data_IF_041995206087
#
_entry.id   IF_041995206087
#
_cell.length_a   1.000
_cell.length_b   1.000
_cell.length_c   1.000
_cell.angle_alpha   90.00
_cell.angle_beta   90.00
_cell.angle_gamma   90.00
#
_symmetry.space_group_name_H-M   'P 1'
#
loop_
_entity.id
_entity.type
_entity.pdbx_description
1 polymer ?
#
# COMPACT_ATOMS: atom_id res chain seq x y z
N UNK A 1 1.29 23.15 5.56
CA UNK A 1 2.35 24.34 5.91
C UNK A 1 2.27 25.04 3.92
N UNK A 2 2.81 23.70 3.49
CA UNK A 2 3.17 24.24 2.01
C UNK A 2 1.73 25.52 1.42
N UNK A 3 1.25 25.20 1.33
CA UNK A 3 0.17 25.89 0.85
C UNK A 3 -0.50 27.18 1.67
N UNK A 4 0.12 27.10 2.69
CA UNK A 4 -0.03 28.62 3.86
C UNK A 4 1.34 29.11 2.98
N UNK A 5 2.39 28.76 2.88
CA UNK A 5 3.43 29.10 2.25
C UNK A 5 2.96 30.24 0.66
N UNK A 6 2.12 29.53 -0.08
CA UNK A 6 1.53 29.98 -1.18
C UNK A 6 1.92 29.00 -2.22
N UNK A 7 2.20 27.81 -2.04
CA UNK A 7 2.60 26.53 -3.34
C UNK A 7 1.72 26.12 -3.15
N UNK A 8 1.09 25.76 -4.85
CA UNK A 8 0.74 24.42 -4.73
C UNK A 8 1.15 23.14 -4.58
N UNK A 9 0.78 22.00 -4.30
CA UNK A 9 1.45 20.89 -3.93
C UNK A 9 0.87 19.49 -5.09
N UNK A 10 2.05 18.97 -5.08
CA UNK A 10 1.75 17.50 -5.63
C UNK A 10 2.33 16.65 -4.42
N UNK A 11 1.77 15.54 -4.32
CA UNK A 11 1.67 14.52 -2.93
C UNK A 11 1.90 12.86 -3.98
N UNK A 12 2.79 12.09 -3.50
CA UNK A 12 2.55 11.15 -4.07
C UNK A 12 1.29 10.10 -3.23
N UNK A 13 1.33 9.10 -3.71
CA UNK A 13 -0.10 8.03 -3.25
C UNK A 13 0.32 7.46 -1.66
N UNK A 14 -0.39 7.31 -1.16
CA UNK A 14 -1.81 7.71 -0.65
C UNK A 14 -1.81 9.22 0.05
N UNK A 15 -2.74 9.90 -0.01
CA UNK A 15 -2.78 11.37 0.13
C UNK A 15 -2.44 11.48 1.67
N UNK A 16 -3.05 10.15 2.16
CA UNK A 16 -3.04 10.38 3.55
C UNK A 16 -3.28 9.17 3.91
N UNK A 17 -3.20 9.05 5.50
CA UNK A 17 -3.67 7.56 5.75
C UNK A 17 -4.80 7.28 6.86
N UNK A 18 -5.24 8.66 7.09
CA UNK A 18 -6.84 8.26 8.11
C UNK A 18 -7.46 9.89 7.37
N UNK A 19 -9.07 9.78 8.07
CA UNK A 19 -10.05 10.85 7.42
C UNK A 19 -10.04 12.03 8.31
N UNK A 20 -9.40 12.15 9.34
CA UNK A 20 -8.76 13.30 10.40
C UNK A 20 -7.76 14.45 9.47
N UNK A 21 -6.86 13.64 9.09
CA UNK A 21 -5.74 14.73 7.82
C UNK A 21 -6.36 14.52 6.88
N UNK A 22 -6.81 13.65 6.20
CA UNK A 22 -7.74 14.63 4.91
C UNK A 22 -8.19 15.42 5.08
N UNK A 23 -9.08 15.88 6.04
CA UNK A 23 -10.20 16.79 6.56
C UNK A 23 -8.85 18.01 6.28
N UNK A 24 -7.82 17.73 7.41
CA UNK A 24 -7.19 18.84 7.44
C UNK A 24 -6.70 19.40 6.12
N UNK A 25 -6.12 18.69 5.17
CA UNK A 25 -5.58 19.19 3.66
C UNK A 25 -6.48 19.44 2.94
N UNK A 26 -7.93 19.19 3.07
CA UNK A 26 -9.44 19.84 2.50
C UNK A 26 -9.26 21.38 2.76
N UNK A 27 -9.53 21.41 4.74
CA UNK A 27 -9.38 22.66 4.88
C UNK A 27 -8.43 23.20 4.65
N UNK A 28 -7.50 22.94 4.26
CA UNK A 28 -6.40 23.65 3.90
C UNK A 28 -5.94 24.19 2.47
N UNK A 29 -7.04 23.30 1.67
CA UNK A 29 -6.92 24.16 0.38
C UNK A 29 -7.77 25.05 0.37
N UNK A 30 -9.48 24.94 1.07
CA UNK A 30 -10.59 26.03 1.15
C UNK A 30 -10.12 27.17 1.47
N UNK A 31 -8.99 27.43 2.55
CA UNK A 31 -8.25 28.59 3.24
C UNK A 31 -7.55 29.21 2.39
N UNK A 32 -6.32 27.99 1.90
CA UNK A 32 -5.58 29.17 0.90
C UNK A 32 -5.25 29.19 -0.71
N UNK A 33 -6.66 28.62 -0.66
CA UNK A 33 -7.15 28.73 -2.27
C UNK A 33 -6.19 28.35 -3.55
N UNK A 34 -5.35 27.41 -2.11
CA UNK A 34 -4.10 26.41 -3.40
C UNK A 34 -4.58 24.86 -4.08
N UNK A 35 -3.73 24.50 -4.61
CA UNK A 35 -4.13 23.16 -5.28
C UNK A 35 -3.34 22.04 -4.73
N UNK A 36 -3.68 21.10 -4.48
CA UNK A 36 -3.42 19.70 -4.31
C UNK A 36 -3.64 18.55 -5.48
N UNK A 37 -2.36 17.81 -6.06
CA UNK A 37 -2.50 16.90 -7.41
C UNK A 37 -1.78 15.76 -6.63
N UNK A 38 -2.67 14.47 -6.08
CA UNK A 38 -1.62 13.50 -5.79
C UNK A 38 -1.66 12.37 -7.11
N UNK A 39 -0.51 11.94 -7.57
CA UNK A 39 0.16 10.94 -8.66
C UNK A 39 -0.37 10.11 -8.61
N UNK A 40 -1.39 9.49 -8.91
CA UNK A 40 -2.14 8.37 -9.38
C UNK A 40 -1.35 7.89 -10.64
N UNK A 41 -0.21 7.26 -11.04
CA UNK A 41 0.79 7.01 -11.84
C UNK A 41 0.08 5.64 -12.77
N UNK A 42 -0.81 4.62 -12.38
CA UNK A 42 -1.53 3.59 -12.56
C UNK A 42 -2.34 4.38 -14.46
N UNK A 43 -2.69 5.09 -14.13
CA UNK A 43 -3.74 5.91 -14.93
C UNK A 43 -3.26 6.05 -16.51
N UNK A 44 -1.32 6.03 -16.10
CA UNK A 44 -0.94 6.37 -17.75
C UNK A 44 -0.46 5.53 -18.43
N UNK A 45 -0.44 4.14 -17.77
CA UNK A 45 -0.30 2.86 -18.03
C UNK A 45 -0.84 2.50 -19.77
N UNK A 46 -0.47 2.35 -20.72
CA UNK A 46 -1.23 2.49 -21.68
C UNK A 46 -2.51 1.66 -21.97
N UNK A 47 -2.05 0.30 -21.31
CA UNK A 47 -3.82 -0.10 -21.29
C UNK A 47 -5.05 0.49 -20.05
N UNK A 48 -4.25 1.11 -19.07
CA UNK A 48 -5.58 1.86 -18.32
C UNK A 48 -6.09 3.12 -18.91
N UNK A 49 -5.32 4.27 -19.94
CA UNK A 49 -5.31 4.80 -20.73
C UNK A 49 -6.27 4.59 -22.23
N UNK A 50 -6.29 3.31 -22.72
CA UNK A 50 -6.68 2.42 -23.86
C UNK A 50 -8.40 1.86 -23.69
N UNK A 51 -7.95 1.54 -22.11
CA UNK A 51 -9.01 1.18 -21.70
C UNK A 51 -10.91 2.49 -21.31
N UNK A 52 -9.94 3.27 -20.60
CA UNK A 52 -10.62 4.89 -20.54
C UNK A 52 -11.49 5.34 -22.21
N UNK A 53 -10.52 5.11 -23.11
CA UNK A 53 -10.66 5.80 -24.69
C UNK A 53 -11.70 5.06 -25.00
N UNK A 54 -11.59 3.61 -25.04
CA UNK A 54 -12.86 2.80 -25.33
C UNK A 54 -14.09 3.02 -24.72
N UNK A 55 -14.04 3.23 -23.27
CA UNK A 55 -15.29 3.59 -22.24
C UNK A 55 -15.95 4.52 -23.20
N UNK A 56 -15.14 5.81 -23.28
CA UNK A 56 -15.44 7.28 -23.22
C UNK A 56 -15.77 7.04 -25.01
N UNK A 57 -15.32 6.31 -25.58
CA UNK A 57 -15.84 6.38 -27.25
C UNK A 57 -17.58 5.18 -27.34
N UNK A 58 -17.73 4.88 -26.25
CA UNK A 58 -19.24 4.30 -26.13
C UNK A 58 -18.94 2.78 -26.82
N UNK A 59 -17.63 2.07 -26.91
CA UNK A 59 -17.14 1.03 -26.97
C UNK A 59 -18.37 -0.40 -26.43
N UNK A 60 -19.07 -0.28 -25.31
CA UNK A 60 -19.66 -0.63 -24.74
C UNK A 60 -20.91 -0.13 -24.23
N UNK A 61 -21.00 0.75 -24.74
CA UNK A 61 -22.38 1.59 -24.33
C UNK A 61 -22.10 2.21 -23.00
N UNK A 62 -23.18 1.84 -22.11
CA UNK A 62 -23.73 2.55 -21.17
C UNK A 62 -22.98 1.93 -19.78
N UNK A 63 -22.33 2.48 -18.94
CA UNK A 63 -21.66 1.20 -18.17
C UNK A 63 -22.48 0.93 -16.81
N UNK A 64 -22.96 -0.07 -16.54
CA UNK A 64 -24.18 -0.12 -15.00
C UNK A 64 -22.79 -0.82 -14.15
N UNK A 65 -22.55 -1.48 -14.07
CA UNK A 65 -21.40 -2.16 -13.41
C UNK A 65 -19.98 -2.23 -13.77
N UNK A 66 -19.21 -2.47 -12.75
CA UNK A 66 -17.67 -2.90 -12.59
C UNK A 66 -17.54 -3.92 -11.61
N UNK A 67 -16.83 -4.95 -12.41
CA UNK A 67 -16.03 -5.78 -11.49
C UNK A 67 -14.87 -5.76 -11.28
N UNK A 68 -13.97 -5.41 -10.41
CA UNK A 68 -12.87 -5.45 -9.81
C UNK A 68 -11.93 -6.36 -9.39
N UNK A 69 -10.71 -6.82 -9.80
CA UNK A 69 -10.53 -8.22 -9.16
C UNK A 69 -8.92 -7.40 -9.05
N UNK A 70 -8.08 -7.64 -8.05
CA UNK A 70 -6.37 -7.20 -7.84
C UNK A 70 -5.88 -8.58 -6.86
N UNK A 71 -5.47 -9.98 -7.80
CA UNK A 71 -4.57 -10.42 -6.50
C UNK A 71 -2.88 -10.37 -6.50
N UNK A 72 -2.70 -10.79 -6.06
CA UNK A 72 -1.38 -10.55 -5.86
C UNK A 72 -0.48 -11.77 -5.52
N UNK A 73 0.44 -12.08 -5.73
CA UNK A 73 1.13 -13.63 -4.92
C UNK A 73 1.86 -12.76 -4.34
N UNK A 74 1.65 -14.61 -2.96
CA UNK A 74 2.24 -13.92 -1.83
C UNK A 74 3.57 -13.18 -1.51
N UNK A 75 4.66 -14.04 -2.05
CA UNK A 75 6.08 -13.36 -1.88
C UNK A 75 6.77 -12.17 -2.46
N UNK A 76 5.07 -11.47 -3.37
CA UNK A 76 5.37 -10.35 -3.78
C UNK A 76 4.53 -9.56 -2.70
N UNK A 77 3.62 -9.94 -2.11
CA UNK A 77 2.34 -9.27 -0.94
C UNK A 77 3.56 -9.34 0.25
N UNK A 78 4.63 -9.99 0.03
CA UNK A 78 5.03 -10.70 1.90
C UNK A 78 5.96 -8.89 2.18
N UNK A 79 6.05 -8.01 1.21
CA UNK A 79 7.28 -6.82 1.25
C UNK A 79 6.26 -5.82 2.06
N UNK A 80 4.64 -5.85 1.81
CA UNK A 80 3.97 -5.01 2.90
C UNK A 80 3.85 -5.54 4.50
N UNK A 81 3.72 -6.42 4.82
CA UNK A 81 4.05 -6.94 5.68
C UNK A 81 5.23 -7.32 6.78
N UNK A 82 6.84 -7.47 6.00
CA UNK A 82 8.08 -6.70 6.21
C UNK A 82 8.48 -5.62 6.57
N UNK A 83 7.49 -4.74 6.00
CA UNK A 83 8.40 -3.52 6.03
C UNK A 83 7.13 -2.17 7.24
N UNK A 84 7.05 -1.42 7.25
CA UNK A 84 6.97 -0.18 8.02
C UNK A 84 5.21 0.30 7.34
N UNK A 85 5.13 -0.66 6.64
CA UNK A 85 3.57 -0.36 5.92
C UNK A 85 2.29 -1.56 6.61
N UNK A 86 3.41 -2.55 7.30
CA UNK A 86 2.80 -3.69 8.17
C UNK A 86 1.81 -3.19 9.16
N UNK A 87 2.09 -1.79 10.25
CA UNK A 87 1.31 -1.19 10.88
C UNK A 87 0.33 0.25 10.44
N UNK A 88 -0.97 -0.34 10.72
CA UNK A 88 -1.63 0.56 10.27
C UNK A 88 -1.93 2.04 10.65
N UNK A 89 -1.14 2.23 11.73
CA UNK A 89 -1.30 3.66 11.89
C UNK A 89 -0.31 4.58 10.77
N UNK A 90 1.18 3.72 10.51
CA UNK A 90 1.73 4.23 9.76
C UNK A 90 1.00 3.95 8.19
N UNK A 91 0.33 3.12 7.84
CA UNK A 91 0.07 3.05 6.28
C UNK A 91 -1.30 3.24 5.80
N UNK A 92 -2.70 3.22 7.08
CA UNK A 92 -3.66 3.08 6.47
C UNK A 92 -4.03 1.80 5.99
N UNK A 93 -3.72 0.72 6.01
CA UNK A 93 -3.57 -0.73 5.41
C UNK A 93 -3.66 -0.61 4.24
N UNK A 94 -3.43 -1.94 3.40
CA UNK A 94 -3.89 -2.09 2.08
C UNK A 94 -4.89 -1.53 1.44
N UNK A 95 -5.70 -1.10 2.30
CA UNK A 95 -7.49 -0.42 1.61
C UNK A 95 -6.73 1.06 1.08
N UNK A 96 -6.13 1.48 1.60
CA UNK A 96 -5.41 2.77 1.81
C UNK A 96 -4.19 3.10 0.74
N UNK A 97 -3.01 2.18 1.48
CA UNK A 97 -1.76 2.21 0.88
C UNK A 97 -2.09 1.68 -0.44
N UNK A 98 -3.07 0.61 -1.04
CA UNK A 98 -2.66 -0.40 -2.03
C UNK A 98 -3.65 -0.04 -2.98
N UNK A 99 -4.89 -0.33 -2.72
CA UNK A 99 -6.18 -0.65 -3.44
C UNK A 99 -6.56 1.06 -3.82
N UNK A 100 -5.61 2.43 -3.30
CA UNK A 100 -6.25 3.12 -3.60
C UNK A 100 -5.77 3.87 -4.99
N UNK A 101 -5.39 3.05 -5.63
CA UNK A 101 -4.77 3.29 -7.01
C UNK A 101 -5.92 2.39 -8.16
N UNK A 102 -6.34 1.31 -7.18
CA UNK A 102 -7.47 0.29 -7.97
C UNK A 102 -9.21 1.51 -7.88
N UNK A 103 -9.59 1.96 -6.73
CA UNK A 103 -10.33 2.95 -6.66
C UNK A 103 -10.00 4.00 -7.62
N UNK A 104 -8.95 4.22 -7.57
CA UNK A 104 -8.56 5.54 -8.40
C UNK A 104 -8.71 5.03 -9.99
N UNK A 105 -8.43 3.51 -10.71
CA UNK A 105 -8.57 2.79 -11.91
C UNK A 105 -9.90 3.49 -12.56
N UNK A 106 -10.54 2.56 -11.33
CA UNK A 106 -12.39 2.55 -11.66
C UNK A 106 -12.98 3.96 -11.87
N UNK A 107 -12.76 5.00 -11.05
CA UNK A 107 -13.64 6.10 -11.01
C UNK A 107 -12.25 6.95 -12.46
N UNK A 108 -11.51 6.93 -12.41
CA UNK A 108 -10.98 6.95 -14.20
C UNK A 108 -11.35 6.45 -14.76
N UNK A 109 -11.61 5.41 -15.17
CA UNK A 109 -12.11 4.47 -16.61
C UNK A 109 -13.87 5.07 -16.42
N UNK A 110 -14.81 4.86 -15.40
CA UNK A 110 -15.79 5.20 -15.55
C UNK A 110 -16.25 7.15 -15.08
N UNK A 111 -15.33 7.40 -15.49
CA UNK A 111 -15.40 8.81 -14.99
C UNK A 111 -16.41 9.30 -13.83
N UNK A 112 -16.70 8.62 -12.65
CA UNK A 112 -17.67 8.97 -11.93
C UNK A 112 -17.06 8.91 -10.50
N UNK A 113 -17.35 9.35 -9.41
CA UNK A 113 -17.07 9.02 -7.98
C UNK A 113 -18.31 8.02 -7.20
N UNK A 114 -18.03 7.18 -6.44
CA UNK A 114 -18.53 6.48 -5.30
C UNK A 114 -19.35 7.29 -4.58
N UNK A 115 -20.79 7.40 -4.43
CA UNK A 115 -21.76 8.21 -3.42
C UNK A 115 -21.59 7.49 -2.16
N UNK A 116 -21.79 6.28 -2.36
CA UNK A 116 -21.65 5.55 -0.89
C UNK A 116 -20.47 4.30 -0.97
N UNK A 117 -19.80 4.04 0.21
CA UNK A 117 -18.39 3.16 0.18
C UNK A 117 -18.51 2.23 1.48
N UNK A 118 -18.37 0.60 0.90
CA UNK A 118 -18.72 -0.41 2.50
C UNK A 118 -17.50 -1.08 1.79
N UNK A 119 -17.02 -1.14 3.02
CA UNK A 119 -15.56 -2.16 2.91
C UNK A 119 -15.62 -3.13 4.02
N UNK A 120 -14.82 -4.34 3.57
CA UNK A 120 -14.09 -5.10 5.02
C UNK A 120 -12.92 -5.56 4.44
N UNK A 121 -11.91 -5.74 5.15
CA UNK A 121 -10.57 -6.26 5.37
C UNK A 121 -10.42 -7.21 6.44
N UNK A 122 -9.45 -8.89 6.31
CA UNK A 122 -8.64 -9.00 7.59
C UNK A 122 -7.55 -9.29 7.36
N UNK A 123 -7.30 -9.75 8.33
CA UNK A 123 -5.09 -10.39 8.12
C UNK A 123 -5.88 -12.32 8.45
N UNK A 124 -5.92 -12.66 7.17
CA UNK A 124 -6.24 -14.43 7.02
C UNK A 124 -4.76 -15.26 7.26
N UNK A 125 -3.74 -14.86 6.27
CA UNK A 125 -2.53 -15.17 6.16
C UNK A 125 -1.48 -14.74 6.61
N UNK A 126 -1.04 -13.41 6.59
CA UNK A 126 0.32 -13.38 7.15
C UNK A 126 0.12 -12.92 8.47
N UNK A 127 0.98 -12.97 9.54
CA UNK A 127 1.21 -12.41 10.98
C UNK A 127 1.08 -14.42 11.83
N UNK A 128 1.36 -13.93 12.76
CA UNK A 128 1.87 -15.14 13.85
C UNK A 128 0.76 -16.06 14.29
N UNK A 129 -0.67 -15.64 14.64
CA UNK A 129 -1.89 -16.64 14.63
C UNK A 129 -1.63 -17.43 13.46
N UNK A 130 -1.73 -16.57 12.19
CA UNK A 130 -2.05 -17.46 11.30
C UNK A 130 -1.52 -18.50 10.57
N UNK A 131 0.10 -18.36 11.11
CA UNK A 131 1.03 -18.76 10.63
C UNK A 131 0.98 -20.02 11.79
N UNK A 132 0.56 -20.28 13.26
CA UNK A 132 -0.11 -21.39 13.80
C UNK A 132 -0.73 -21.66 13.55
N UNK A 133 -2.12 -21.58 13.24
CA UNK A 133 -2.79 -22.30 12.30
C UNK A 133 -2.38 -23.18 11.52
N UNK A 134 -1.73 -22.79 10.78
CA UNK A 134 -1.23 -23.47 9.91
C UNK A 134 0.13 -24.39 9.80
N UNK A 135 0.20 -24.76 11.00
CA UNK A 135 1.58 -25.57 11.77
C UNK A 135 2.96 -25.19 11.61
N UNK A 136 2.56 -23.93 11.56
CA UNK A 136 3.88 -23.11 11.87
C UNK A 136 4.52 -23.08 13.38
N UNK A 137 5.63 -23.87 13.70
CA UNK A 137 6.40 -23.44 15.06
C UNK A 137 7.30 -22.93 14.98
N UNK A 138 8.38 -22.82 13.87
CA UNK A 138 9.45 -21.65 14.10
C UNK A 138 9.07 -20.52 13.74
N UNK A 139 9.22 -19.69 15.17
CA UNK A 139 9.09 -18.14 14.53
C UNK A 139 10.27 -17.20 15.20
N UNK A 140 10.85 -15.89 14.01
CA UNK A 140 11.74 -14.85 14.37
C UNK A 140 11.21 -13.45 14.43
N UNK A 141 11.67 -12.73 14.73
CA UNK A 141 11.33 -11.10 14.72
C UNK A 141 11.74 -10.66 13.47
N UNK A 142 13.10 -11.18 13.15
CA UNK A 142 14.29 -10.45 11.78
C UNK A 142 14.65 -11.92 11.35
N UNK A 143 14.78 -11.58 9.55
CA UNK A 143 15.64 -12.93 9.01
C UNK A 143 17.94 -12.47 9.94
N UNK A 144 18.17 -11.28 9.65
CA UNK A 144 18.84 -11.19 9.92
C UNK A 144 19.80 -11.30 11.61
N UNK A 145 20.72 -12.28 11.44
CA UNK A 145 21.40 -12.56 12.97
C UNK A 145 20.07 -14.17 13.21
N UNK A 146 18.81 -14.25 12.57
CA UNK A 146 18.15 -15.69 12.79
C UNK A 146 18.25 -16.50 11.75
N UNK A 147 18.92 -17.76 12.91
CA UNK A 147 18.84 -19.13 12.13
C UNK A 147 17.58 -19.66 11.61
N UNK A 148 16.77 -19.29 12.72
CA UNK A 148 15.00 -19.76 12.40
C UNK A 148 14.68 -19.05 10.63
N UNK A 149 15.35 -18.21 10.69
CA UNK A 149 14.61 -17.90 9.23
C UNK A 149 15.30 -18.98 7.97
N UNK A 150 16.06 -19.64 8.29
CA UNK A 150 16.85 -20.32 7.04
C UNK A 150 15.83 -21.30 6.24
N UNK A 151 15.51 -21.52 4.92
CA UNK A 151 14.56 -21.93 4.81
C UNK A 151 13.25 -21.35 4.11
N UNK A 152 12.95 -20.24 5.06
CA UNK A 152 11.99 -19.58 4.74
C UNK A 152 11.62 -19.05 3.77
N UNK A 153 10.96 -19.45 2.52
CA UNK A 153 10.75 -18.36 1.57
C UNK A 153 10.06 -17.18 1.20
N UNK A 154 9.85 -16.53 2.37
CA UNK A 154 9.40 -15.21 2.58
C UNK A 154 10.29 -14.28 3.51
N UNK A 155 11.78 -15.10 3.86
CA UNK A 155 12.91 -14.33 4.02
C UNK A 155 13.39 -13.45 2.98
N UNK A 156 13.71 -11.98 3.91
CA UNK A 156 14.40 -11.06 3.32
C UNK A 156 16.13 -11.16 3.72
N UNK A 157 17.29 -11.69 2.94
CA UNK A 157 17.85 -12.25 3.22
C UNK A 157 19.02 -10.77 2.69
N UNK A 158 19.14 -9.49 3.33
CA UNK A 158 19.72 -8.09 3.16
C UNK A 158 21.50 -8.75 2.82
N UNK A 159 22.16 -9.42 3.79
CA UNK A 159 23.13 -9.90 3.91
C UNK A 159 23.79 -10.49 2.63
N UNK A 160 22.95 -11.24 1.81
CA UNK A 160 23.20 -11.78 0.22
C UNK A 160 23.51 -11.02 -0.58
N UNK A 161 22.97 -9.70 -0.20
CA UNK A 161 23.47 -8.40 -1.43
C UNK A 161 24.04 -7.13 -0.74
N UNK A 162 25.02 -6.80 -1.85
CA UNK A 162 25.33 -5.81 -1.20
C UNK A 162 25.11 -4.47 -1.23
N UNK A 163 24.22 -4.20 -2.44
CA UNK A 163 23.53 -3.00 -2.57
C UNK A 163 22.58 -3.01 -1.49
N UNK A 164 21.66 -4.24 -1.13
CA UNK A 164 20.83 -4.06 0.14
C UNK A 164 21.16 -3.92 1.25
N UNK A 165 22.23 -4.33 1.53
CA UNK A 165 23.46 -4.28 2.66
C UNK A 165 23.80 -3.21 2.99
N UNK A 166 24.42 -2.85 2.19
CA UNK A 166 24.87 -0.94 1.98
C UNK A 166 23.20 0.06 2.59
N UNK A 167 22.35 -0.30 1.98
CA UNK A 167 20.98 0.68 1.75
C UNK A 167 20.27 0.31 3.34
N UNK A 168 20.57 -0.71 3.62
CA UNK A 168 19.15 -0.90 4.98
C UNK A 168 20.06 -1.84 6.39
N UNK A 169 21.08 -2.63 6.04
CA UNK A 169 21.96 -2.85 6.95
C UNK A 169 22.89 -1.97 7.94
N UNK A 170 23.15 -1.80 6.74
CA UNK A 170 24.45 -0.48 7.04
C UNK A 170 23.93 0.59 7.74
N UNK A 171 22.76 0.76 6.83
CA UNK A 171 22.18 2.35 7.25
C UNK A 171 21.04 2.05 8.93
N UNK A 172 21.08 0.75 9.53
CA UNK A 172 19.76 0.59 10.95
C UNK A 172 20.98 1.64 12.11
N UNK A 173 21.99 1.50 11.73
CA UNK A 173 22.75 2.40 12.90
C UNK A 173 22.41 4.21 12.64
N UNK A 174 21.83 4.22 11.53
CA UNK A 174 21.28 6.25 11.48
C UNK A 174 20.33 6.51 11.94
N UNK A 175 18.97 5.36 11.27
CA UNK A 175 17.89 5.06 11.86
C UNK A 175 17.12 4.68 11.91
N UNK A 176 16.96 3.14 12.63
CA UNK A 176 17.35 1.86 13.38
C UNK A 176 15.75 1.54 12.69
N UNK A 177 15.96 1.56 11.59
CA UNK A 177 14.88 0.80 9.83
C UNK A 177 15.39 -0.35 9.79
N UNK A 178 14.07 -1.80 10.65
CA UNK A 178 14.51 -3.18 10.45
C UNK A 178 13.62 -3.15 9.03
N UNK A 179 14.59 -3.42 7.80
CA UNK A 179 13.89 -3.68 6.67
C UNK A 179 13.44 -5.45 6.64
N UNK A 180 13.92 -6.27 6.97
CA UNK A 180 13.67 -7.59 7.47
C UNK A 180 12.77 -8.32 8.46
N UNK A 181 11.89 -7.84 8.52
CA UNK A 181 11.58 -8.11 9.74
C UNK A 181 10.42 -9.87 9.27
N UNK A 182 10.07 -10.73 10.05
CA UNK A 182 9.15 -11.37 9.36
C UNK A 182 7.80 -10.99 9.38
N UNK A 183 6.97 -11.61 8.10
CA UNK A 183 6.11 -11.90 8.01
C UNK A 183 5.27 -12.63 8.40
N UNK A 184 5.62 -13.22 9.37
CA UNK A 184 4.70 -14.36 10.46
C UNK A 184 4.61 -14.28 11.54
N UNK A 185 5.80 -12.58 11.64
CA UNK A 185 6.21 -12.12 13.55
C UNK A 185 5.00 -11.19 13.91
N UNK A 186 4.99 -10.91 15.23
CA UNK A 186 4.11 -9.75 15.58
C UNK A 186 3.88 -8.06 15.17
N UNK A 187 3.25 -7.47 15.63
CA UNK A 187 2.95 -6.45 15.16
C UNK A 187 2.43 -6.13 13.81
N UNK A 188 1.84 -6.56 13.43
CA UNK A 188 0.86 -6.91 11.98
C UNK A 188 -0.70 -6.44 12.36
N UNK A 189 -1.09 -4.99 11.18
CA UNK A 189 -2.08 -4.58 11.90
C UNK A 189 -3.19 -4.59 10.86
N UNK A 190 -2.30 -4.96 9.42
CA UNK A 190 -3.28 -4.44 8.27
C UNK A 190 -3.79 -5.88 7.95
N UNK A 191 -4.78 -5.80 6.75
CA UNK A 191 -5.25 -6.46 6.04
C UNK A 191 -4.34 -7.29 5.31
N UNK A 192 -4.95 -8.53 4.61
CA UNK A 192 -4.19 -9.26 3.54
C UNK A 192 -5.43 -9.75 2.64
N UNK A 193 -6.50 -9.63 2.99
CA UNK A 193 -7.61 -9.59 2.12
C UNK A 193 -8.98 -8.57 2.38
N UNK A 194 -9.25 -8.13 1.40
CA UNK A 194 -9.94 -7.07 1.36
C UNK A 194 -11.00 -7.15 0.04
#
# INVERSE_FOLDING_TARGET
>A
RAMELGCDVISEKPMTVDEAKCQEILDAIARTGRKLRVTFNYRYSPHATRIRELLRDGAIGTVHQVHFEWVLDTIHGADYFRRWHRDKRNSGGLLVHKATHHFDLVNFWIASRPKTVFAFGDLVFYGRENAERRGVTRFYSRVHGSPQAAGDPFALHLAQNAALKALYLDAEKDDGYLRDQSVFGDGISIEDTM
#
